data_IF_687787292486
#
_entry.id   IF_687787292486
#
_cell.length_a   1.000
_cell.length_b   1.000
_cell.length_c   1.000
_cell.angle_alpha   90.00
_cell.angle_beta   90.00
_cell.angle_gamma   90.00
#
_symmetry.space_group_name_H-M   'P 1'
#
loop_
_entity.id
_entity.type
_entity.pdbx_description
1 polymer ?
#
# COMPACT_ATOMS: atom_id res chain seq x y z
N UNK A 1 22.43 4.12 0.22
CA UNK A 1 21.44 5.19 0.73
C UNK A 1 20.10 5.12 0.60
N UNK A 2 19.37 4.79 1.29
CA UNK A 2 17.74 4.77 0.93
C UNK A 2 17.63 5.95 0.89
N UNK A 3 16.61 6.89 0.27
CA UNK A 3 15.65 8.30 0.91
C UNK A 3 14.27 8.13 0.46
N UNK A 4 13.48 8.13 1.68
CA UNK A 4 12.51 8.94 1.24
C UNK A 4 11.88 10.58 1.36
N UNK A 5 11.58 11.03 0.67
CA UNK A 5 10.99 12.66 0.27
C UNK A 5 9.05 12.68 0.02
N UNK A 6 9.12 13.35 0.52
CA UNK A 6 8.05 14.47 0.65
C UNK A 6 7.32 14.32 2.13
N UNK A 7 6.74 15.62 2.57
CA UNK A 7 6.79 15.94 3.35
C UNK A 7 5.37 14.77 4.63
N UNK A 8 4.16 14.67 3.64
CA UNK A 8 3.69 13.31 4.57
C UNK A 8 4.29 11.89 4.83
N UNK A 9 5.24 11.69 3.75
CA UNK A 9 5.76 10.48 3.46
C UNK A 9 7.15 10.40 4.27
N UNK A 10 8.12 11.20 4.52
CA UNK A 10 8.92 11.82 5.71
C UNK A 10 7.82 11.61 7.36
N UNK A 11 7.03 12.63 7.33
CA UNK A 11 5.94 12.84 8.64
C UNK A 11 5.81 11.66 9.19
N UNK A 12 4.83 10.62 7.93
CA UNK A 12 4.41 8.92 8.43
C UNK A 12 5.69 7.81 9.05
N UNK A 13 7.06 8.35 7.94
CA UNK A 13 8.06 7.57 8.57
C UNK A 13 8.33 7.35 9.81
N UNK A 14 8.28 8.75 10.20
CA UNK A 14 9.01 9.41 11.63
C UNK A 14 8.06 8.51 12.70
N UNK A 15 6.38 9.10 12.26
CA UNK A 15 5.67 8.45 13.30
C UNK A 15 5.87 6.79 13.62
N UNK A 16 5.50 6.33 12.77
CA UNK A 16 5.51 4.43 12.31
C UNK A 16 6.91 4.09 12.89
N UNK A 17 7.83 4.84 12.60
CA UNK A 17 9.44 3.95 13.98
C UNK A 17 9.63 3.15 13.23
N UNK A 18 9.42 2.72 11.82
CA UNK A 18 9.89 1.55 11.09
C UNK A 18 11.32 1.51 10.42
N UNK A 19 12.04 2.73 10.24
CA UNK A 19 13.00 3.08 9.84
C UNK A 19 13.98 3.95 10.87
N UNK A 20 15.00 3.49 10.47
CA UNK A 20 16.32 4.30 11.26
C UNK A 20 17.03 5.23 10.43
N UNK A 21 16.51 6.87 11.04
CA UNK A 21 16.91 8.14 10.28
C UNK A 21 18.72 8.32 10.38
N UNK A 22 19.17 8.41 9.23
CA UNK A 22 20.56 9.22 9.45
C UNK A 22 20.35 10.18 9.81
N UNK A 23 19.99 11.24 8.63
CA UNK A 23 19.40 12.68 9.03
C UNK A 23 18.20 13.24 7.87
N UNK A 24 17.81 14.14 8.36
CA UNK A 24 16.58 14.73 7.59
C UNK A 24 16.56 16.14 6.88
N UNK A 25 17.27 16.45 5.25
CA UNK A 25 17.21 17.72 4.79
C UNK A 25 16.21 18.50 4.38
N UNK A 26 16.46 19.45 5.16
CA UNK A 26 15.23 20.55 4.63
C UNK A 26 15.45 21.89 4.05
N UNK A 27 14.49 22.38 2.92
CA UNK A 27 14.98 23.38 2.00
C UNK A 27 14.85 24.54 2.94
N UNK A 28 16.19 25.21 2.82
CA UNK A 28 16.66 26.80 3.73
C UNK A 28 15.44 27.42 2.95
N UNK A 29 14.65 27.79 2.20
CA UNK A 29 14.11 28.94 1.86
C UNK A 29 12.18 28.74 1.60
N UNK A 30 11.91 27.47 2.30
CA UNK A 30 10.39 26.98 2.48
C UNK A 30 9.89 27.03 3.77
N UNK A 31 9.39 28.07 4.15
CA UNK A 31 8.19 28.12 4.99
C UNK A 31 6.95 27.99 4.81
N UNK A 32 6.94 26.27 5.28
CA UNK A 32 5.63 25.75 5.49
C UNK A 32 5.24 25.14 6.57
N UNK A 33 4.37 25.15 7.29
CA UNK A 33 4.44 25.23 8.46
C UNK A 33 3.93 23.23 8.74
N UNK A 34 3.91 22.92 7.62
CA UNK A 34 3.91 21.21 7.63
C UNK A 34 5.90 20.77 7.47
N UNK A 35 6.43 21.41 6.99
CA UNK A 35 7.71 21.13 7.14
C UNK A 35 8.20 21.86 8.63
N UNK A 36 7.89 22.78 9.51
CA UNK A 36 8.21 22.69 10.61
C UNK A 36 7.54 21.84 11.70
N UNK A 37 6.38 21.08 11.50
CA UNK A 37 6.19 19.88 12.16
C UNK A 37 7.05 18.74 11.77
N UNK A 38 7.36 18.61 11.04
CA UNK A 38 8.47 17.42 10.53
C UNK A 38 10.01 17.85 11.25
N UNK A 39 10.45 19.30 11.24
CA UNK A 39 11.67 19.64 11.78
C UNK A 39 11.39 19.71 13.52
N UNK A 40 10.26 19.55 14.25
CA UNK A 40 9.87 19.49 15.18
C UNK A 40 10.07 18.08 16.10
N UNK A 41 8.89 17.01 15.06
CA UNK A 41 9.73 15.27 15.13
C UNK A 41 10.51 14.98 15.19
N UNK A 42 11.72 15.42 14.22
CA UNK A 42 12.70 15.00 14.00
C UNK A 42 13.38 15.54 16.15
N UNK A 43 13.40 16.78 16.17
CA UNK A 43 14.02 16.70 17.29
C UNK A 43 13.56 16.10 18.28
N UNK A 44 11.85 15.74 18.98
CA UNK A 44 11.69 14.96 19.44
C UNK A 44 12.32 13.92 19.62
N UNK A 45 12.72 12.95 18.25
CA UNK A 45 13.30 11.77 18.08
C UNK A 45 14.69 11.79 17.99
N UNK A 46 15.19 13.03 18.34
CA UNK A 46 16.64 13.04 18.20
C UNK A 46 17.43 12.63 16.79
N UNK A 47 16.49 13.27 15.56
CA UNK A 47 17.02 13.16 14.23
C UNK A 47 18.04 14.30 14.47
N UNK A 48 18.95 14.27 13.59
CA UNK A 48 19.53 14.95 12.43
C UNK A 48 18.94 16.46 11.65
N UNK A 49 18.83 17.21 11.82
CA UNK A 49 17.79 18.07 10.40
C UNK A 49 18.95 19.14 9.78
N UNK A 50 18.97 19.06 8.94
CA UNK A 50 20.37 19.89 8.20
C UNK A 50 19.43 21.06 7.26
N UNK A 51 19.22 21.65 7.01
CA UNK A 51 18.90 22.50 6.53
C UNK A 51 19.90 22.85 4.75
N UNK A 52 19.36 22.55 3.69
CA UNK A 52 19.88 22.47 2.80
C UNK A 52 19.50 23.19 1.17
N UNK A 53 20.23 23.63 0.45
CA UNK A 53 19.81 24.35 -0.82
C UNK A 53 18.45 23.39 -1.69
N UNK A 54 17.79 23.78 -1.87
CA UNK A 54 17.03 23.20 -2.82
C UNK A 54 17.39 22.09 -3.67
N UNK A 55 18.42 22.63 -4.54
CA UNK A 55 19.24 21.98 -5.58
C UNK A 55 20.04 20.47 -5.22
N UNK A 56 20.16 20.61 -3.84
CA UNK A 56 20.60 19.53 -3.12
C UNK A 56 19.51 18.21 -2.96
N UNK A 57 18.25 18.86 -2.35
CA UNK A 57 17.20 17.66 -2.03
C UNK A 57 16.72 17.29 -3.68
N UNK A 58 16.96 17.90 -4.72
CA UNK A 58 16.56 17.23 -6.17
C UNK A 58 17.29 16.51 -6.57
N UNK A 59 18.76 16.57 -6.43
CA UNK A 59 19.77 15.77 -6.49
C UNK A 59 19.76 14.52 -5.29
N UNK A 60 18.79 14.41 -4.55
CA UNK A 60 18.85 13.00 -3.42
C UNK A 60 17.75 12.88 -3.70
N UNK A 61 16.65 13.68 -3.85
CA UNK A 61 15.58 12.35 -4.34
C UNK A 61 15.68 11.71 -5.73
N UNK A 62 16.65 12.35 -6.84
CA UNK A 62 16.66 12.08 -8.25
C UNK A 62 15.03 12.80 -8.63
N UNK A 63 14.40 13.99 -8.10
CA UNK A 63 13.39 14.83 -8.81
C UNK A 63 12.93 15.85 -7.73
N UNK A 64 12.34 16.55 -8.81
CA UNK A 64 12.10 18.10 -8.20
C UNK A 64 10.50 17.76 -6.79
N UNK A 65 9.71 16.61 -7.15
CA UNK A 65 8.40 16.41 -6.27
C UNK A 65 9.03 16.21 -4.84
N UNK A 66 10.40 16.46 -4.37
CA UNK A 66 9.97 16.48 -2.45
C UNK A 66 9.46 16.95 -1.76
N UNK A 67 8.81 18.23 -2.26
CA UNK A 67 8.15 19.35 -1.60
C UNK A 67 8.85 19.88 -0.67
N UNK A 68 10.11 19.82 -0.77
CA UNK A 68 11.21 20.38 0.60
C UNK A 68 11.48 19.44 1.43
N UNK A 69 11.47 18.39 1.53
CA UNK A 69 11.97 17.43 2.41
C UNK A 69 12.47 16.10 2.17
N UNK A 70 13.96 15.99 2.15
CA UNK A 70 14.60 14.19 1.96
C UNK A 70 14.74 13.83 3.27
N UNK A 71 14.50 12.63 3.66
CA UNK A 71 15.07 11.85 4.47
C UNK A 71 16.29 10.65 4.70
N UNK A 72 17.30 10.77 4.42
CA UNK A 72 17.96 9.70 4.54
C UNK A 72 18.12 8.50 6.13
N UNK A 73 17.56 7.23 5.04
CA UNK A 73 17.00 6.26 6.04
C UNK A 73 17.55 5.04 5.28
N UNK A 74 16.96 3.61 6.78
CA UNK A 74 17.05 2.13 6.56
C UNK A 74 16.12 1.92 5.33
N UNK A 75 16.69 0.78 4.58
CA UNK A 75 15.50 0.34 3.74
C UNK A 75 14.46 -0.11 4.24
N UNK A 76 13.34 0.01 3.76
CA UNK A 76 11.94 -0.48 4.42
C UNK A 76 11.95 -2.09 4.81
N UNK A 77 11.82 -2.42 5.51
CA UNK A 77 11.69 -3.94 6.15
C UNK A 77 10.43 -4.74 5.91
N UNK A 78 10.38 -5.47 5.21
CA UNK A 78 8.95 -6.38 5.02
C UNK A 78 8.63 -7.41 6.10
N UNK A 79 7.72 -7.55 5.93
CA UNK A 79 7.20 -8.43 7.55
C UNK A 79 6.88 -9.76 7.13
N UNK A 80 7.16 -10.87 7.45
CA UNK A 80 6.55 -12.17 6.93
C UNK A 80 4.64 -12.73 6.83
N UNK A 81 4.61 -13.42 6.46
CA UNK A 81 3.35 -13.43 6.54
C UNK A 81 2.41 -13.40 7.24
N UNK A 82 2.85 -14.54 8.06
CA UNK A 82 2.43 -14.76 9.75
C UNK A 82 1.90 -13.45 10.39
N UNK A 83 3.07 -12.60 10.41
CA UNK A 83 3.10 -11.32 11.18
C UNK A 83 1.56 -10.39 10.51
N UNK A 84 1.35 -10.40 8.80
CA UNK A 84 0.66 -9.72 8.54
C UNK A 84 -0.83 -10.20 8.76
N UNK A 85 -0.97 -11.90 9.03
CA UNK A 85 -2.03 -12.21 9.26
C UNK A 85 -2.77 -11.95 10.84
N UNK A 86 -1.87 -11.64 11.93
CA UNK A 86 -2.15 -12.09 12.80
C UNK A 86 -2.09 -10.36 13.13
N UNK A 87 -1.69 -9.82 12.38
CA UNK A 87 -2.12 -7.83 12.60
C UNK A 87 -3.56 -7.58 12.61
N UNK A 88 -4.57 -8.64 12.23
CA UNK A 88 -6.19 -8.18 12.71
C UNK A 88 -6.38 -7.26 13.49
N UNK A 89 -6.91 -5.93 12.93
CA UNK A 89 -7.25 -4.68 13.42
C UNK A 89 -8.86 -4.80 13.94
N UNK A 90 -9.62 -5.53 13.13
CA UNK A 90 -11.14 -5.48 13.08
C UNK A 90 -11.77 -6.62 13.45
N UNK A 91 -13.12 -7.00 13.52
CA UNK A 91 -14.06 -8.10 13.58
C UNK A 91 -13.49 -9.35 12.31
N UNK A 92 -13.44 -9.19 11.18
CA UNK A 92 -12.97 -9.34 10.27
C UNK A 92 -11.68 -9.65 9.66
N UNK A 93 -10.73 -9.97 9.38
CA UNK A 93 -9.35 -10.07 8.62
C UNK A 93 -10.06 -9.23 7.48
N UNK A 94 -9.19 -8.21 6.68
CA UNK A 94 -9.21 -8.05 5.22
C UNK A 94 -7.13 -7.80 4.85
N UNK A 95 -6.87 -8.96 4.12
CA UNK A 95 -5.87 -8.66 3.64
C UNK A 95 -6.00 -8.33 2.11
N UNK A 96 -4.79 -7.48 1.38
CA UNK A 96 -4.69 -7.25 0.03
C UNK A 96 -3.55 -7.96 -0.72
N UNK A 97 -3.74 -8.93 -2.00
CA UNK A 97 -3.07 -9.58 -2.33
C UNK A 97 -2.70 -8.98 -3.76
N UNK A 98 -1.39 -8.27 -4.01
CA UNK A 98 -1.10 -7.92 -5.39
C UNK A 98 -0.91 -8.93 -6.08
N UNK A 99 -0.99 -9.36 -7.43
CA UNK A 99 -0.20 -9.95 -8.26
C UNK A 99 -0.12 -8.98 -9.68
N UNK A 100 1.34 -8.86 -9.67
CA UNK A 100 1.75 -8.39 -10.78
C UNK A 100 1.62 -6.64 -10.93
N UNK A 101 1.41 -6.11 -10.00
CA UNK A 101 1.17 -4.39 -9.64
C UNK A 101 2.75 -3.79 -9.63
N UNK A 102 3.08 -3.26 -11.37
CA UNK A 102 4.14 -3.13 -11.36
C UNK A 102 4.69 -1.73 -11.60
N UNK A 103 3.64 -0.72 -11.69
CA UNK A 103 4.00 0.89 -11.36
C UNK A 103 3.82 0.92 -10.39
N UNK A 104 5.00 1.76 -9.59
CA UNK A 104 4.92 2.26 -8.26
C UNK A 104 3.99 3.40 -7.92
N UNK A 105 3.17 3.86 -8.66
CA UNK A 105 2.49 4.77 -8.57
C UNK A 105 0.76 3.91 -8.06
N UNK A 106 0.75 2.91 -8.91
CA UNK A 106 -0.48 1.87 -8.46
C UNK A 106 -0.45 1.49 -7.26
N UNK A 107 1.00 1.23 -7.16
CA UNK A 107 1.19 0.18 -5.70
C UNK A 107 1.13 1.40 -4.81
N UNK A 108 1.45 2.29 -4.82
CA UNK A 108 1.50 3.61 -3.32
C UNK A 108 -0.17 4.09 -3.51
N UNK A 109 -0.56 3.84 -3.97
CA UNK A 109 -2.20 4.29 -4.11
C UNK A 109 -2.98 3.48 -3.67
N UNK A 110 -2.88 1.74 -3.81
CA UNK A 110 -3.58 0.81 -3.63
C UNK A 110 -3.26 0.49 -2.08
N UNK A 111 -1.68 1.06 -1.38
CA UNK A 111 -1.55 0.64 -0.68
C UNK A 111 -2.35 1.83 0.63
N UNK A 112 -1.97 2.89 0.15
CA UNK A 112 -3.08 4.32 0.68
C UNK A 112 -4.90 4.20 0.92
N UNK A 113 -4.98 3.48 -0.35
CA UNK A 113 -6.72 2.97 0.03
C UNK A 113 -6.53 2.03 1.20
N UNK A 114 -6.21 1.05 1.10
CA UNK A 114 -5.74 -0.23 1.78
C UNK A 114 -5.51 -0.28 3.54
N UNK A 115 -4.88 1.03 3.48
CA UNK A 115 -4.88 1.57 4.96
C UNK A 115 -6.00 2.40 5.62
N UNK A 116 -6.13 3.32 4.57
CA UNK A 116 -7.59 3.71 4.72
C UNK A 116 -9.22 3.44 5.01
N UNK A 117 -8.98 1.84 4.39
CA UNK A 117 -9.87 1.15 4.30
C UNK A 117 -9.79 -0.09 5.70
N UNK A 118 -8.99 0.50 6.04
CA UNK A 118 -8.80 -0.50 7.39
C UNK A 118 -7.43 -1.90 7.43
N UNK A 119 -7.08 -2.39 6.43
CA UNK A 119 -6.81 -3.46 6.31
C UNK A 119 -5.67 -4.07 7.24
N UNK A 120 -5.54 -4.83 7.51
CA UNK A 120 -4.45 -5.40 8.51
C UNK A 120 -3.37 -5.49 7.76
N UNK A 121 -3.07 -5.82 6.15
CA UNK A 121 -1.70 -5.62 5.47
C UNK A 121 -1.80 -5.68 4.05
N UNK A 122 -1.07 -6.00 3.00
CA UNK A 122 -0.86 -6.23 1.63
C UNK A 122 0.57 -7.47 1.79
N UNK A 123 0.51 -8.24 0.67
CA UNK A 123 1.23 -9.02 -0.05
C UNK A 123 1.85 -8.64 -1.48
N UNK A 124 2.87 -8.51 -1.59
CA UNK A 124 3.46 -8.34 -3.07
C UNK A 124 4.18 -9.05 -3.45
N UNK A 125 4.44 -9.58 -4.56
CA UNK A 125 5.64 -10.68 -4.74
C UNK A 125 7.06 -9.91 -5.49
N UNK A 126 7.95 -10.87 -5.13
CA UNK A 126 9.10 -10.44 -5.44
C UNK A 126 9.85 -9.50 -6.91
N UNK A 127 9.48 -10.74 -7.38
CA UNK A 127 9.58 -10.52 -8.84
C UNK A 127 8.51 -9.98 -9.44
N UNK A 128 8.29 -9.62 -11.02
CA UNK A 128 7.46 -8.88 -11.37
C UNK A 128 6.46 -8.05 -11.00
N UNK A 129 7.02 -6.77 -10.13
CA UNK A 129 5.86 -5.65 -9.22
C UNK A 129 7.09 -4.94 -8.75
N UNK A 130 6.37 -3.73 -8.34
CA UNK A 130 6.83 -2.62 -7.78
C UNK A 130 7.33 -3.06 -6.19
N UNK A 131 8.37 -2.90 -5.65
CA UNK A 131 8.82 -2.65 -4.25
C UNK A 131 8.76 -1.74 -3.97
N UNK A 132 8.75 -1.31 -2.30
CA UNK A 132 8.60 -0.04 -1.73
C UNK A 132 9.10 1.00 -1.90
N UNK A 133 9.53 1.22 -3.09
CA UNK A 133 10.38 2.41 -2.71
C UNK A 133 10.37 4.21 -2.47
N UNK A 134 11.43 4.83 -2.43
CA UNK A 134 10.81 5.83 -2.42
C UNK A 134 9.26 6.63 -2.89
N UNK A 135 9.27 6.74 -4.05
CA UNK A 135 8.17 6.97 -4.86
C UNK A 135 6.83 6.15 -4.71
N UNK A 136 6.86 5.12 -4.60
CA UNK A 136 5.50 4.28 -3.60
C UNK A 136 4.94 4.64 -2.13
N UNK A 137 6.37 5.23 -1.30
CA UNK A 137 6.17 5.90 -0.12
C UNK A 137 5.74 7.07 0.05
N UNK A 138 5.82 7.96 -1.06
CA UNK A 138 5.37 9.42 -1.45
C UNK A 138 3.76 9.08 -1.77
N UNK A 139 3.70 7.94 -2.85
CA UNK A 139 2.40 8.15 -3.54
C UNK A 139 1.46 7.26 -2.57
N UNK A 140 1.72 6.60 -1.46
CA UNK A 140 0.92 5.86 -0.69
C UNK A 140 0.73 7.34 0.43
N UNK A 141 1.25 8.47 0.39
CA UNK A 141 0.97 9.70 1.45
C UNK A 141 1.87 8.98 3.15
N UNK A 142 2.64 7.74 2.91
CA UNK A 142 3.33 7.07 4.12
C UNK A 142 2.92 5.72 4.45
N UNK A 143 1.49 6.24 4.17
CA UNK A 143 0.74 4.19 4.04
C UNK A 143 1.71 3.49 4.46
N UNK A 144 2.49 3.60 3.51
CA UNK A 144 3.29 2.00 3.09
C UNK A 144 4.22 1.56 4.63
N UNK A 145 4.36 2.46 5.26
CA UNK A 145 5.19 2.91 6.59
C UNK A 145 4.56 2.18 7.62
N UNK A 146 3.03 2.22 7.79
CA UNK A 146 1.86 1.98 8.69
C UNK A 146 1.42 0.90 8.50
N UNK A 147 1.17 -0.25 7.30
CA UNK A 147 1.09 -0.84 7.07
C UNK A 147 1.87 -2.06 7.00
N UNK A 148 1.55 -3.29 7.48
CA UNK A 148 2.38 -4.71 7.21
C UNK A 148 2.50 -5.33 5.80
N UNK A 149 3.41 -5.24 5.26
CA UNK A 149 3.79 -5.37 4.05
C UNK A 149 4.69 -6.73 3.92
N UNK A 150 4.22 -7.90 3.61
CA UNK A 150 5.17 -9.31 3.14
C UNK A 150 5.35 -9.20 1.51
N UNK A 151 6.75 -10.02 1.74
CA UNK A 151 7.05 -10.15 0.19
C UNK A 151 7.40 -11.49 -0.16
N UNK A 152 6.75 -12.23 -1.51
CA UNK A 152 6.64 -13.26 -1.41
C UNK A 152 6.63 -13.84 -2.42
N UNK A 153 7.67 -15.16 -3.23
CA UNK A 153 7.85 -15.64 -3.95
C UNK A 153 7.16 -15.97 -5.16
N UNK A 154 5.89 -16.86 -4.73
CA UNK A 154 4.85 -17.26 -5.23
C UNK A 154 3.21 -16.79 -4.96
N UNK A 155 2.75 -15.76 -5.34
CA UNK A 155 1.57 -15.68 -4.95
C UNK A 155 0.32 -16.98 -5.10
N UNK A 156 0.20 -17.58 -5.83
CA UNK A 156 -0.73 -18.79 -5.95
C UNK A 156 -0.21 -19.41 -4.91
N UNK A 157 0.91 -19.64 -4.14
CA UNK A 157 1.35 -20.54 -3.20
C UNK A 157 0.97 -20.15 -1.92
N UNK A 158 1.05 -18.61 -1.57
CA UNK A 158 0.56 -17.69 -0.35
C UNK A 158 -1.24 -17.78 -0.64
N UNK A 159 -1.77 -17.91 -1.60
CA UNK A 159 -2.62 -17.66 -1.50
C UNK A 159 -3.70 -18.97 -0.89
N UNK A 160 -2.69 -20.36 -0.72
CA UNK A 160 -3.00 -21.64 -0.27
C UNK A 160 -2.50 -21.50 1.08
N UNK A 161 -1.53 -20.92 1.59
CA UNK A 161 -1.04 -20.55 3.18
C UNK A 161 -2.00 -19.46 4.10
N UNK A 162 -2.63 -18.30 2.51
CA UNK A 162 -3.74 -18.33 3.57
C UNK A 162 -4.77 -18.65 4.23
N UNK A 163 -5.25 -19.77 3.07
CA UNK A 163 -6.60 -20.22 3.27
C UNK A 163 -6.76 -21.17 4.29
N UNK A 164 -5.25 -21.74 4.67
CA UNK A 164 -4.90 -22.49 5.84
C UNK A 164 -5.17 -21.93 6.85
N UNK A 165 -5.25 -20.48 7.00
CA UNK A 165 -5.66 -19.82 8.43
C UNK A 165 -7.06 -19.15 7.85
N UNK A 166 -7.98 -19.92 7.26
CA UNK A 166 -9.23 -19.77 7.41
C UNK A 166 -9.61 -18.33 6.64
N UNK A 167 -9.13 -17.93 5.38
CA UNK A 167 -9.49 -16.51 4.87
C UNK A 167 -9.73 -16.86 3.91
N UNK A 168 -10.98 -16.06 3.28
CA UNK A 168 -11.57 -16.46 2.19
C UNK A 168 -10.47 -15.55 0.84
N UNK A 169 -10.22 -16.56 -0.44
CA UNK A 169 -9.35 -15.44 -1.36
C UNK A 169 -10.58 -15.21 -2.40
N UNK A 170 -10.98 -13.81 -2.38
CA UNK A 170 -11.65 -13.02 -3.72
C UNK A 170 -10.90 -12.39 -4.78
N UNK A 171 -10.74 -12.78 -5.96
CA UNK A 171 -10.15 -12.63 -6.64
C UNK A 171 -11.35 -11.44 -7.60
N UNK A 172 -10.42 -9.77 -7.93
CA UNK A 172 -11.30 -9.34 -8.90
C UNK A 172 -10.51 -8.94 -9.91
N UNK A 173 -11.49 -9.19 -11.44
CA UNK A 173 -11.31 -10.07 -12.31
C UNK A 173 -12.41 -10.02 -13.83
N UNK A 174 -12.15 -9.55 -14.27
CA UNK A 174 -13.39 -8.80 -15.34
C UNK A 174 -13.91 -10.42 -16.01
N UNK A 175 -13.36 -11.54 -15.84
CA UNK A 175 -13.60 -12.94 -15.58
C UNK A 175 -14.94 -13.83 -14.78
N UNK A 176 -14.85 -12.37 -14.12
CA UNK A 176 -15.87 -12.80 -12.46
C UNK A 176 -17.22 -12.88 -12.71
N UNK A 177 -18.48 -13.80 -12.76
CA UNK A 177 -19.31 -13.93 -12.89
C UNK A 177 -20.32 -13.24 -12.10
N UNK A 178 -19.39 -12.89 -10.54
CA UNK A 178 -20.23 -12.12 -10.00
C UNK A 178 -19.88 -10.80 -9.61
N UNK A 179 -20.72 -9.63 -9.78
CA UNK A 179 -20.92 -8.69 -9.21
C UNK A 179 -20.26 -8.57 -8.13
N UNK A 180 -19.07 -7.89 -7.86
CA UNK A 180 -18.25 -7.19 -7.07
C UNK A 180 -19.13 -6.83 -5.17
N UNK A 181 -20.55 -6.52 -5.85
CA UNK A 181 -21.29 -5.79 -4.85
C UNK A 181 -22.11 -7.22 -4.04
N UNK A 182 -22.22 -8.48 -4.69
CA UNK A 182 -23.50 -9.44 -4.85
C UNK A 182 -23.12 -10.60 -3.67
N UNK A 183 -21.22 -10.54 -2.88
CA UNK A 183 -20.82 -10.90 -2.06
C UNK A 183 -20.61 -10.40 -0.89
N UNK A 184 -21.29 -11.94 0.20
CA UNK A 184 -21.20 -10.98 1.58
C UNK A 184 -19.65 -10.79 1.97
N UNK A 185 -19.27 -9.67 2.33
CA UNK A 185 -17.70 -9.40 2.92
C UNK A 185 -17.67 -9.27 4.11
N UNK A 186 -18.82 -10.00 5.45
CA UNK A 186 -18.65 -10.55 6.74
C UNK A 186 -18.10 -11.03 7.12
N UNK A 187 -16.87 -11.62 6.88
CA UNK A 187 -16.19 -12.99 6.58
C UNK A 187 -14.34 -12.17 6.98
N UNK A 188 -13.46 -13.32 6.92
CA UNK A 188 -12.18 -13.07 7.04
C UNK A 188 -11.16 -13.15 5.43
N UNK A 189 -11.13 -12.33 4.83
CA UNK A 189 -10.52 -12.26 3.61
C UNK A 189 -9.53 -11.42 2.77
N UNK A 190 -9.36 -12.47 1.87
CA UNK A 190 -7.88 -11.41 1.05
C UNK A 190 -8.67 -11.25 -0.20
N UNK A 191 -8.42 -9.75 -0.22
CA UNK A 191 -8.26 -8.83 -1.88
C UNK A 191 -7.50 -9.40 -2.74
N UNK A 192 -7.45 -10.17 -3.63
CA UNK A 192 -6.92 -10.37 -4.86
C UNK A 192 -6.83 -9.49 -5.91
N UNK A 193 -5.87 -8.54 -6.53
CA UNK A 193 -5.70 -7.60 -7.79
C UNK A 193 -4.81 -7.86 -8.52
N UNK A 194 -4.99 -8.21 -9.62
CA UNK A 194 -3.90 -8.27 -10.57
C UNK A 194 -3.41 -6.97 -11.53
N UNK A 195 -2.98 -7.26 -12.23
CA UNK A 195 -1.81 -6.57 -13.01
C UNK A 195 -2.93 -5.73 -13.95
N UNK A 196 -2.38 -4.55 -14.32
CA UNK A 196 -3.30 -3.86 -15.24
C UNK A 196 -3.53 -3.88 -16.45
N UNK A 197 -4.44 -4.09 -16.86
CA UNK A 197 -5.08 -4.35 -18.72
C UNK A 197 -4.66 -5.41 -19.23
N UNK A 198 -4.10 -6.68 -17.75
CA UNK A 198 -3.90 -8.38 -17.89
C UNK A 198 -4.78 -9.04 -16.72
N UNK A 199 -5.28 -8.10 -15.27
CA UNK A 199 -6.15 -9.05 -15.45
C UNK A 199 -4.69 -10.01 -13.96
N UNK A 200 -5.82 -11.19 -13.52
CA UNK A 200 -5.31 -12.18 -12.44
C UNK A 200 -4.57 -12.55 -13.82
N UNK A 201 -3.05 -13.29 -13.17
CA UNK A 201 -3.14 -14.49 -13.36
C UNK A 201 -3.60 -15.77 -13.61
N UNK A 202 -3.53 -16.71 -14.59
CA UNK A 202 -4.71 -17.94 -14.50
C UNK A 202 -4.48 -18.87 -13.30
N UNK A 203 -3.44 -19.35 -12.86
CA UNK A 203 -2.99 -19.79 -11.62
C UNK A 203 -3.27 -19.07 -10.58
N UNK A 204 -2.99 -17.60 -9.87
CA UNK A 204 -3.78 -17.15 -9.37
C UNK A 204 -5.66 -17.00 -9.14
N UNK A 205 -5.98 -16.84 -10.26
CA UNK A 205 -7.12 -16.99 -10.35
C UNK A 205 -8.18 -18.26 -10.09
N UNK A 206 -7.72 -19.24 -10.49
CA UNK A 206 -8.31 -20.48 -10.29
C UNK A 206 -7.68 -21.16 -8.82
N UNK A 207 -6.83 -20.35 -8.19
CA UNK A 207 -6.67 -20.44 -6.42
C UNK A 207 -7.53 -18.95 -5.43
N UNK A 208 -8.41 -18.84 -6.20
CA UNK A 208 -9.54 -17.92 -5.56
C UNK A 208 -10.26 -18.45 -5.19
N UNK A 209 -11.34 -18.24 -4.33
CA UNK A 209 -12.71 -19.23 -3.69
C UNK A 209 -13.96 -18.65 -4.70
N UNK A 210 -13.65 -16.87 -4.99
CA UNK A 210 -14.69 -16.45 -5.66
C UNK A 210 -13.84 -15.35 -6.52
N UNK A 211 -14.56 -15.15 -7.72
CA UNK A 211 -14.26 -14.36 -8.59
C UNK A 211 -15.19 -13.13 -8.85
N UNK A 212 -15.07 -11.73 -8.50
CA UNK A 212 -15.99 -11.11 -8.93
C UNK A 212 -15.56 -10.03 -9.67
N UNK A 213 -16.39 -9.56 -10.09
CA UNK A 213 -16.02 -8.13 -11.28
C UNK A 213 -16.84 -7.43 -11.40
N UNK A 214 -16.31 -5.39 -11.31
CA UNK A 214 -16.93 -4.73 -11.04
C UNK A 214 -17.49 -4.32 -12.64
N UNK A 215 -18.93 -3.96 -13.09
CA UNK A 215 -19.42 -3.89 -13.90
C UNK A 215 -18.98 -2.70 -14.72
N UNK A 216 -18.63 -2.84 -16.30
CA UNK A 216 -18.55 -1.70 -17.12
C UNK A 216 -19.60 -1.32 -17.47
N UNK A 217 -20.08 -0.40 -17.47
CA UNK A 217 -20.97 0.07 -18.47
C UNK A 217 -20.40 1.39 -19.73
N UNK A 218 -19.84 1.84 -19.94
CA UNK A 218 -18.64 2.39 -20.86
C UNK A 218 -17.99 1.56 -21.61
N UNK A 219 -17.31 2.22 -22.90
CA UNK A 219 -16.73 1.92 -23.64
C UNK A 219 -15.36 1.37 -23.99
N UNK A 220 -14.65 1.87 -22.44
CA UNK A 220 -13.56 1.13 -21.73
C UNK A 220 -13.64 -0.23 -21.16
N UNK A 221 -13.34 -1.01 -21.52
CA UNK A 221 -13.51 -2.92 -20.39
C UNK A 221 -12.82 -2.64 -19.19
N UNK A 222 -12.26 -1.80 -19.10
CA UNK A 222 -11.20 -1.93 -17.78
C UNK A 222 -11.19 -0.44 -16.98
N UNK A 223 -11.16 -0.73 -15.72
CA UNK A 223 -10.81 0.64 -14.60
C UNK A 223 -9.18 0.19 -14.41
N UNK A 224 -8.71 1.09 -13.78
CA UNK A 224 -7.04 1.44 -13.33
C UNK A 224 -7.60 0.69 -12.10
N UNK A 225 -6.16 -0.13 -11.99
CA UNK A 225 -5.98 -0.66 -11.16
C UNK A 225 -6.00 -0.53 -9.46
N UNK A 226 -5.85 0.98 -8.75
CA UNK A 226 -5.56 1.35 -8.16
C UNK A 226 -7.16 2.11 -7.80
N UNK A 227 -7.67 2.35 -8.98
CA UNK A 227 -9.30 2.51 -8.57
C UNK A 227 -10.32 1.62 -8.49
N UNK A 228 -9.66 0.42 -9.26
CA UNK A 228 -10.69 -0.68 -9.22
C UNK A 228 -10.49 -1.25 -7.42
N UNK A 229 -9.19 -1.17 -6.87
CA UNK A 229 -9.07 -1.50 -5.47
C UNK A 229 -9.77 -0.61 -4.96
N UNK A 230 -10.38 1.16 -4.93
CA UNK A 230 -11.23 1.53 -3.76
C UNK A 230 -11.97 0.91 -4.23
N UNK A 231 -12.65 1.10 -5.37
CA UNK A 231 -14.03 0.70 -5.34
C UNK A 231 -14.30 -0.69 -4.47
N UNK A 232 -13.75 -1.64 -4.60
CA UNK A 232 -14.03 -2.98 -3.58
C UNK A 232 -13.57 -2.92 -2.56
N UNK A 233 -12.86 -2.02 -1.89
CA UNK A 233 -12.19 -1.99 -0.58
C UNK A 233 -13.32 -0.95 -0.05
N UNK A 234 -14.07 -0.14 -0.17
CA UNK A 234 -14.41 0.65 -0.13
C UNK A 234 -16.03 -0.10 -0.04
N UNK A 235 -16.42 -1.06 -0.92
CA UNK A 235 -17.46 -2.00 -0.70
C UNK A 235 -17.81 -2.80 0.24
N UNK A 236 -16.60 -3.37 0.90
CA UNK A 236 -16.59 -3.93 2.07
C UNK A 236 -16.38 -3.43 3.65
N UNK A 237 -15.45 -2.25 3.19
CA UNK A 237 -16.29 -1.02 4.74
C UNK A 237 -17.31 -0.87 4.71
N UNK A 238 -18.28 -0.50 3.63
CA UNK A 238 -19.51 -0.26 3.44
C UNK A 238 -20.50 -1.31 4.27
N UNK A 239 -20.39 -2.69 3.63
CA UNK A 239 -20.75 -3.61 4.17
C UNK A 239 -20.85 -3.93 5.98
N UNK A 240 -19.18 -4.35 6.24
CA UNK A 240 -19.54 -4.05 7.31
C UNK A 240 -19.25 -3.36 8.54
N UNK A 241 -19.56 -1.96 7.61
CA UNK A 241 -20.58 -0.83 8.91
C UNK A 241 -22.04 -1.11 9.05
N UNK A 242 -22.35 -1.91 7.98
CA UNK A 242 -24.18 -1.99 8.15
C UNK A 242 -24.47 -2.57 8.81
N UNK A 243 -23.65 -3.24 9.88
CA UNK A 243 -23.58 -4.94 10.55
C UNK A 243 -23.43 -4.74 11.89
N UNK A 244 -22.89 -3.02 11.92
CA UNK A 244 -22.03 -2.77 13.53
C UNK A 244 -23.11 -1.53 13.64
N UNK A 245 -23.97 -1.41 13.80
CA UNK A 245 -25.30 -0.25 13.98
C UNK A 245 -26.82 -0.99 14.08
#
# INVERSE_FOLDING_TARGET
MNYIYGINAVAEALKARGRTFAWVGVAKERHDIRLKHVVDECRRQGVAVRFVPREELDQMAGNNAHQGVVAVTSAKQYNDLEDVVAAKRGQYSLIVVLDGVEDPHNLGAILRTADAAGADGAVIPERRAAGVTATVTKASAGASEHLPIAKVTNIARTLEELKAQNLWMVGLDERGQQSYDSLDYNMDCAIVLGAEGKGLHDLVARKCDFLVSIPMLGKVPSLNVSVAAGVMLYEIVRQRKKKSA
#
